data_IF_294619043238
#
_entry.id   IF_294619043238
#
_cell.length_a   1.000
_cell.length_b   1.000
_cell.length_c   1.000
_cell.angle_alpha   90.00
_cell.angle_beta   90.00
_cell.angle_gamma   90.00
#
_symmetry.space_group_name_H-M   'P 1'
#
loop_
_entity.id
_entity.type
_entity.pdbx_description
1 polymer ?
#
# COMPACT_ATOMS: atom_id res chain seq x y z
N UNK A 1 -10.70 17.96 -7.77
CA UNK A 1 -9.12 18.03 -8.05
C UNK A 1 -8.79 17.01 -8.87
N UNK A 2 -7.33 16.91 -9.43
CA UNK A 2 -7.09 16.37 -9.89
C UNK A 2 -6.61 14.70 -9.44
N UNK A 3 -6.74 13.92 -10.00
CA UNK A 3 -6.38 12.18 -9.35
C UNK A 3 -4.61 12.51 -9.36
N UNK A 4 -3.90 12.25 -7.94
CA UNK A 4 -2.67 12.63 -8.00
C UNK A 4 -2.12 10.90 -8.07
N UNK A 5 -1.05 10.67 -8.42
CA UNK A 5 0.06 9.40 -8.65
C UNK A 5 0.53 9.16 -6.86
N UNK A 6 0.33 7.93 -6.42
CA UNK A 6 0.53 7.78 -5.55
C UNK A 6 2.52 8.27 -5.01
N UNK A 7 3.34 8.29 -5.86
CA UNK A 7 4.56 9.25 -5.56
C UNK A 7 5.72 7.77 -4.91
N UNK A 8 6.74 8.56 -4.35
CA UNK A 8 7.35 6.94 -4.00
C UNK A 8 7.09 6.60 -2.49
N UNK A 9 7.43 5.22 -2.92
CA UNK A 9 7.18 4.28 -1.59
C UNK A 9 7.96 4.15 -0.73
N UNK A 10 7.91 3.97 0.30
CA UNK A 10 8.94 3.96 1.38
C UNK A 10 8.67 3.89 3.05
N UNK A 11 7.46 2.90 2.74
CA UNK A 11 6.87 1.76 4.09
C UNK A 11 6.59 0.77 3.74
N UNK A 12 6.24 -0.14 4.94
CA UNK A 12 5.63 -1.71 4.40
C UNK A 12 4.04 -1.26 5.36
N UNK A 13 3.40 -1.65 5.20
CA UNK A 13 2.43 -2.16 5.92
C UNK A 13 1.21 -3.13 5.42
N UNK A 14 0.86 -3.58 6.83
CA UNK A 14 -0.61 -4.21 7.01
C UNK A 14 -1.83 -4.04 6.96
N UNK A 15 -2.47 -4.31 6.26
CA UNK A 15 -3.92 -3.81 5.84
C UNK A 15 -4.35 -5.35 6.19
N UNK A 16 -5.71 -4.77 7.43
CA UNK A 16 -6.90 -6.08 7.81
C UNK A 16 -8.21 -5.83 7.41
N UNK A 17 -9.23 -6.64 5.87
CA UNK A 17 -9.98 -6.52 5.43
C UNK A 17 -11.25 -6.80 6.83
N UNK A 18 -12.26 -6.38 6.40
CA UNK A 18 -13.50 -6.28 7.14
C UNK A 18 -13.68 -7.85 7.67
N UNK A 19 -13.83 -9.10 6.81
CA UNK A 19 -13.46 -10.28 6.80
C UNK A 19 -12.26 -11.34 7.08
N UNK A 20 -11.63 -10.14 8.18
CA UNK A 20 -10.72 -10.34 9.08
C UNK A 20 -8.93 -11.31 8.15
N UNK A 21 -9.18 -11.23 6.58
CA UNK A 21 -7.96 -11.59 6.31
C UNK A 21 -7.29 -10.36 6.22
N UNK A 22 -6.04 -10.83 5.89
CA UNK A 22 -4.83 -9.67 5.81
C UNK A 22 -3.97 -9.60 4.67
N UNK A 23 -3.27 -8.69 4.38
CA UNK A 23 -2.53 -8.65 3.15
C UNK A 23 -1.53 -7.04 3.58
N UNK A 24 -0.33 -7.29 3.08
CA UNK A 24 0.95 -6.31 2.88
C UNK A 24 0.32 -5.44 1.93
N UNK A 25 0.89 -4.29 1.98
CA UNK A 25 1.04 -3.03 0.70
C UNK A 25 2.77 -2.81 1.11
N UNK A 26 3.08 -1.89 0.28
CA UNK A 26 4.50 -1.15 0.32
C UNK A 26 3.80 0.00 -0.52
N UNK A 27 3.38 1.03 0.77
CA UNK A 27 2.84 2.08 0.51
C UNK A 27 3.63 3.57 0.70
N UNK A 28 3.47 4.64 1.05
CA UNK A 28 3.85 5.70 1.57
C UNK A 28 2.83 6.09 2.68
N UNK A 29 3.38 7.54 3.48
CA UNK A 29 2.59 7.80 4.58
C UNK A 29 1.35 8.94 3.96
N UNK A 30 1.33 8.81 2.42
CA UNK A 30 -0.69 9.56 1.93
C UNK A 30 -1.30 7.99 1.62
N UNK A 31 -0.65 7.14 1.72
CA UNK A 31 -1.66 6.53 0.93
C UNK A 31 -1.58 5.34 2.74
N UNK A 32 -0.94 5.48 3.53
CA UNK A 32 -1.03 4.72 4.94
C UNK A 32 -2.28 5.61 5.35
N UNK A 33 -2.25 7.21 5.47
CA UNK A 33 -3.28 8.16 6.36
C UNK A 33 -4.45 7.46 5.48
N UNK A 34 -4.44 7.50 4.07
CA UNK A 34 -6.18 7.06 3.33
C UNK A 34 -6.34 5.79 4.35
N UNK A 35 -5.69 4.35 4.39
CA UNK A 35 -6.00 3.51 5.03
C UNK A 35 -6.27 3.77 6.16
N UNK A 36 -5.70 4.10 7.01
CA UNK A 36 -5.74 4.65 8.77
C UNK A 36 -7.60 5.30 8.47
N UNK A 37 -7.77 6.94 7.23
CA UNK A 37 -9.79 6.92 7.11
C UNK A 37 -10.56 5.83 7.24
N UNK A 38 -9.87 5.33 5.94
CA UNK A 38 -10.48 3.78 5.65
C UNK A 38 -11.55 2.91 6.51
N UNK A 39 -9.88 2.82 7.53
CA UNK A 39 -10.27 2.22 9.19
C UNK A 39 -11.16 2.80 9.77
N UNK A 40 -10.97 4.24 9.95
CA UNK A 40 -12.09 4.74 11.07
C UNK A 40 -13.72 5.04 10.77
N UNK A 41 -13.39 4.98 9.23
CA UNK A 41 -14.96 5.19 8.28
C UNK A 41 -15.62 3.36 8.29
N UNK A 42 -14.54 2.21 8.93
CA UNK A 42 -15.24 1.09 8.47
C UNK A 42 -15.19 0.20 7.04
N UNK A 43 -14.70 0.61 6.32
CA UNK A 43 -13.97 0.33 4.68
C UNK A 43 -13.24 -1.02 4.94
N UNK A 44 -12.03 -0.90 5.67
CA UNK A 44 -11.16 -1.67 6.10
C UNK A 44 -11.64 -1.97 7.87
N UNK A 45 -10.79 -2.77 8.32
CA UNK A 45 -10.58 -2.98 10.03
C UNK A 45 -9.84 -2.66 10.43
N UNK A 46 -8.41 -2.16 10.11
CA UNK A 46 -7.30 -1.63 10.59
C UNK A 46 -6.08 -1.79 9.47
N UNK A 47 -5.22 -0.79 9.56
CA UNK A 47 -3.83 -0.78 9.29
C UNK A 47 -3.09 -0.52 10.18
N UNK A 48 -1.68 -1.02 9.98
CA UNK A 48 -0.84 -0.92 10.47
C UNK A 48 0.68 -0.80 9.98
N UNK A 49 1.76 -0.37 10.14
CA UNK A 49 2.35 0.06 9.86
C UNK A 49 3.93 -0.88 9.96
N UNK A 50 4.67 -1.37 9.61
CA UNK A 50 5.55 -2.43 9.83
C UNK A 50 6.83 -1.88 9.92
N UNK A 51 7.07 -1.39 8.85
CA UNK A 51 8.40 -0.69 8.77
C UNK A 51 8.48 0.24 8.17
N UNK A 52 8.86 1.63 8.27
CA UNK A 52 9.44 3.05 7.80
C UNK A 52 10.63 3.20 7.49
N UNK A 53 10.55 3.79 6.34
CA UNK A 53 12.12 4.29 5.31
C UNK A 53 12.43 3.27 4.62
N UNK A 54 12.63 2.35 4.53
CA UNK A 54 12.86 1.49 3.53
C UNK A 54 13.54 2.03 2.79
N UNK A 55 14.78 0.76 2.20
CA UNK A 55 15.71 1.17 1.09
C UNK A 55 14.73 1.00 -0.03
N UNK A 56 15.21 2.24 -0.62
CA UNK A 56 14.27 2.51 -2.08
C UNK A 56 15.19 1.51 -3.40
N UNK A 57 15.18 0.54 -2.96
CA UNK A 57 15.54 -0.73 -3.65
C UNK A 57 15.01 -0.75 -4.84
N UNK A 58 16.20 -1.67 -6.11
CA UNK A 58 15.57 -1.98 -7.64
C UNK A 58 13.88 -2.60 -7.45
N UNK A 59 14.19 -3.66 -6.53
CA UNK A 59 12.49 -4.11 -6.63
C UNK A 59 11.60 -2.97 -5.81
N UNK A 60 11.49 -2.29 -4.99
CA UNK A 60 10.73 -0.81 -4.69
C UNK A 60 10.59 -0.17 -5.80
N UNK A 61 11.48 0.41 -6.48
CA UNK A 61 11.55 1.22 -7.89
C UNK A 61 10.56 0.55 -8.75
N UNK A 62 9.99 -0.84 -8.91
CA UNK A 62 9.65 -1.72 -9.90
C UNK A 62 8.20 -1.86 -9.59
N UNK A 63 8.02 -2.31 -8.20
CA UNK A 63 6.55 -1.83 -7.31
C UNK A 63 6.08 -0.52 -7.60
N UNK A 64 6.96 0.41 -7.27
CA UNK A 64 6.80 1.85 -7.23
C UNK A 64 5.96 2.33 -9.07
N UNK A 65 6.71 2.32 -9.72
CA UNK A 65 6.56 2.47 -11.24
C UNK A 65 5.03 2.01 -11.69
N UNK A 66 4.80 0.16 -10.70
CA UNK A 66 3.51 -0.33 -11.68
C UNK A 66 2.69 0.38 -10.60
N UNK A 67 2.43 1.05 -9.74
CA UNK A 67 1.56 1.49 -8.82
C UNK A 67 1.04 2.82 -8.86
N UNK A 68 2.26 3.48 -9.67
CA UNK A 68 2.35 4.93 -10.41
C UNK A 68 1.65 5.01 -11.71
N UNK A 69 1.89 4.05 -12.40
CA UNK A 69 0.89 3.66 -14.23
C UNK A 69 -0.67 3.42 -13.40
N UNK A 70 -1.09 2.40 -12.33
CA UNK A 70 -1.74 1.87 -12.48
C UNK A 70 -2.87 2.50 -11.47
N UNK A 71 -2.54 3.25 -10.66
CA UNK A 71 -3.16 3.74 -9.48
C UNK A 71 -3.23 5.13 -9.41
N UNK A 72 -4.01 5.70 -8.77
CA UNK A 72 -4.28 6.75 -7.86
C UNK A 72 -4.40 7.54 -6.26
N UNK A 73 -3.84 8.07 -5.68
CA UNK A 73 -4.12 8.07 -4.41
C UNK A 73 -5.58 8.37 -4.01
N UNK A 74 -5.94 7.44 -3.27
CA UNK A 74 -7.95 7.89 -2.84
C UNK A 74 -7.81 9.43 -2.42
N UNK A 75 -9.02 9.69 -2.55
CA UNK A 75 -9.46 11.18 -2.22
C UNK A 75 -10.10 11.17 -0.46
N UNK A 76 -9.79 12.14 0.30
CA UNK A 76 -10.29 11.90 1.05
C UNK A 76 -11.68 11.86 1.72
N UNK A 77 -12.45 12.45 0.04
CA UNK A 77 -13.84 12.08 -0.11
C UNK A 77 -14.69 10.51 0.19
N UNK A 78 -13.34 9.86 0.09
CA UNK A 78 -13.39 8.21 -0.49
C UNK A 78 -15.14 7.49 0.42
N UNK A 79 -15.55 6.66 -0.53
CA UNK A 79 -17.06 6.37 -0.08
C UNK A 79 -16.58 4.44 0.36
N UNK A 80 -14.88 4.04 -0.39
CA UNK A 80 -14.91 2.73 -0.08
C UNK A 80 -13.12 2.54 0.09
N UNK A 81 -12.75 1.64 0.20
CA UNK A 81 -11.57 0.98 0.35
C UNK A 81 -11.10 0.75 -0.84
N UNK A 82 -10.37 1.22 -1.51
CA UNK A 82 -9.87 0.25 -3.10
C UNK A 82 -8.05 0.04 -2.74
N UNK A 83 -8.29 -1.48 -3.10
CA UNK A 83 -7.23 -1.86 -3.23
C UNK A 83 -6.32 -2.08 -4.55
N UNK A 84 -5.24 -1.59 -4.57
CA UNK A 84 -4.13 -2.16 -5.24
C UNK A 84 -4.56 -3.39 -6.02
N UNK A 85 -5.00 -3.70 -6.57
CA UNK A 85 -4.48 -5.36 -7.65
C UNK A 85 -3.37 -5.17 -8.02
N UNK A 86 -2.63 -6.96 -8.07
CA UNK A 86 -1.42 -6.81 -7.93
C UNK A 86 -1.76 -8.07 -9.56
N UNK A 87 -0.50 -7.85 -9.96
CA UNK A 87 -0.20 -9.13 -11.34
C UNK A 87 0.64 -10.59 -10.35
N UNK A 88 0.63 -11.30 -10.42
CA UNK A 88 1.82 -12.62 -9.82
C UNK A 88 2.80 -12.16 -9.99
N UNK A 89 3.51 -11.16 -11.00
CA UNK A 89 4.45 -10.31 -10.41
C UNK A 89 4.95 -9.62 -9.69
N UNK A 90 3.99 -8.98 -9.45
CA UNK A 90 3.76 -7.62 -8.79
C UNK A 90 3.73 -8.24 -7.18
N UNK A 91 2.92 -9.26 -6.95
CA UNK A 91 2.92 -9.98 -5.54
C UNK A 91 4.46 -10.55 -5.58
N UNK A 92 5.03 -11.23 -6.54
CA UNK A 92 6.47 -11.77 -6.35
C UNK A 92 7.90 -11.11 -6.29
N UNK A 93 6.94 -9.42 -6.50
CA UNK A 93 8.15 -7.75 -6.10
C UNK A 93 7.29 -7.73 -4.59
N UNK A 94 6.62 -7.67 -4.11
CA UNK A 94 5.93 -7.64 -2.76
C UNK A 94 6.78 -8.33 -1.95
N UNK A 95 6.30 -9.65 -2.07
CA UNK A 95 6.83 -10.72 -1.50
C UNK A 95 8.47 -10.51 -1.35
N UNK A 96 9.39 -10.30 -2.08
CA UNK A 96 10.95 -9.94 -2.49
C UNK A 96 11.39 -8.46 -1.19
N UNK A 97 10.24 -7.93 -1.30
CA UNK A 97 10.48 -6.43 -0.38
C UNK A 97 10.76 -6.77 0.99
N UNK A 98 9.40 -7.76 0.76
CA UNK A 98 9.07 -8.06 2.90
C UNK A 98 10.22 -8.48 2.96
N UNK A 99 10.63 -9.71 2.32
CA UNK A 99 12.24 -10.43 2.61
C UNK A 99 13.73 -9.63 2.80
N UNK A 100 13.78 -8.44 1.51
CA UNK A 100 14.53 -7.75 2.30
C UNK A 100 14.51 -6.71 2.96
N UNK A 101 13.74 -6.56 3.50
CA UNK A 101 13.11 -5.70 4.83
C UNK A 101 13.15 -7.25 5.96
N UNK A 102 12.92 -7.81 6.35
CA UNK A 102 13.00 -8.77 7.12
C UNK A 102 11.46 -8.77 7.89
N UNK A 103 10.16 -8.46 7.13
CA UNK A 103 8.88 -8.41 7.55
C UNK A 103 8.31 -9.43 6.93
N UNK A 104 7.70 -10.35 8.06
CA UNK A 104 6.77 -11.77 7.69
C UNK A 104 7.21 -12.51 8.42
#
# INVERSE_FOLDING_TARGET
MMAQRPGTLDLIEQITRLDGTKYFEIGNMVHNGRAELAAERGYIKEVRILKLNIPHSQTVIKYENYVNEHFYSQEETMDHWEEWEKTPAEEELVATILRENHVG
#
